data_IF_047019228855
#
_entry.id   IF_047019228855
#
_cell.length_a   1.000
_cell.length_b   1.000
_cell.length_c   1.000
_cell.angle_alpha   90.00
_cell.angle_beta   90.00
_cell.angle_gamma   90.00
#
_symmetry.space_group_name_H-M   'P 1'
#
loop_
_entity.id
_entity.type
_entity.pdbx_description
1 polymer ?
#
# COMPACT_ATOMS: atom_id res chain seq x y z
N UNK A 1 -17.09 60.64 -24.19
CA UNK A 1 -16.32 60.12 -25.58
C UNK A 1 -15.45 58.39 -24.80
N UNK A 2 -15.93 57.77 -24.54
CA UNK A 2 -15.10 56.60 -24.38
C UNK A 2 -14.31 55.75 -25.24
N UNK A 3 -13.03 55.69 -24.54
CA UNK A 3 -11.66 54.40 -25.74
C UNK A 3 -12.49 53.29 -25.14
N UNK A 4 -12.96 52.56 -26.29
CA UNK A 4 -12.90 51.25 -25.56
C UNK A 4 -11.27 50.39 -25.64
N UNK A 5 -11.02 50.59 -24.31
CA UNK A 5 -9.39 49.30 -24.26
C UNK A 5 -9.69 48.56 -24.90
N UNK A 6 -8.38 48.17 -26.12
CA UNK A 6 -8.72 46.82 -26.55
C UNK A 6 -7.65 45.78 -25.38
N UNK A 7 -8.97 45.08 -24.94
CA UNK A 7 -8.33 43.93 -23.97
C UNK A 7 -7.93 43.17 -25.29
N UNK A 8 -6.90 43.07 -25.53
CA UNK A 8 -5.83 41.92 -26.07
C UNK A 8 -6.08 40.60 -25.72
N UNK A 9 -6.90 39.99 -25.55
CA UNK A 9 -6.51 38.33 -24.81
C UNK A 9 -5.53 37.82 -25.01
N UNK A 10 -4.22 37.93 -24.24
CA UNK A 10 -3.25 37.17 -24.83
C UNK A 10 -4.03 35.78 -24.80
N UNK A 11 -3.68 34.84 -26.11
CA UNK A 11 -4.28 33.78 -26.66
C UNK A 11 -3.63 32.68 -25.85
N UNK A 12 -4.36 31.87 -25.30
CA UNK A 12 -3.80 30.67 -24.28
C UNK A 12 -2.61 30.44 -24.62
N UNK A 13 -1.75 29.85 -24.08
CA UNK A 13 -0.99 29.32 -24.40
C UNK A 13 -0.83 27.48 -24.36
N UNK A 14 -1.33 27.84 -26.16
CA UNK A 14 -1.62 26.14 -26.30
C UNK A 14 -0.49 25.75 -26.28
N UNK A 15 -0.21 24.75 -25.17
CA UNK A 15 0.73 24.05 -25.31
C UNK A 15 1.11 23.49 -26.38
N UNK A 16 2.12 23.02 -27.29
CA UNK A 16 2.74 22.91 -28.65
C UNK A 16 2.65 20.79 -28.66
N UNK A 17 1.50 20.71 -29.34
CA UNK A 17 0.96 19.58 -29.37
C UNK A 17 1.79 19.19 -30.35
N UNK A 18 2.71 19.26 -30.71
CA UNK A 18 3.57 18.50 -31.95
C UNK A 18 3.06 17.29 -32.46
N UNK A 19 2.82 16.96 -33.97
CA UNK A 19 2.76 16.20 -34.77
C UNK A 19 1.18 15.43 -34.83
N UNK A 20 0.02 16.28 -35.55
CA UNK A 20 -1.04 15.29 -35.91
C UNK A 20 -1.99 14.39 -34.63
N UNK A 21 -3.25 14.69 -35.32
CA UNK A 21 -4.09 14.06 -34.14
C UNK A 21 -3.92 12.72 -33.54
N UNK A 22 -3.59 11.92 -34.85
CA UNK A 22 -3.02 10.63 -34.69
C UNK A 22 -2.23 10.27 -33.19
N UNK A 23 -1.05 11.16 -33.40
CA UNK A 23 0.32 11.23 -32.45
C UNK A 23 -0.42 11.00 -31.66
N UNK A 24 -0.99 12.84 -30.85
CA UNK A 24 -1.94 12.92 -29.71
C UNK A 24 -2.43 12.05 -29.17
N UNK A 25 -3.79 10.95 -30.01
CA UNK A 25 -4.45 10.22 -29.79
C UNK A 25 -3.65 8.84 -28.81
N UNK A 26 -2.63 8.76 -29.71
CA UNK A 26 -1.65 7.38 -29.57
C UNK A 26 -1.16 7.99 -28.23
N UNK A 27 -0.49 8.88 -27.82
CA UNK A 27 0.37 9.71 -26.81
C UNK A 27 -0.80 9.24 -25.35
N UNK A 28 -1.44 10.08 -25.78
CA UNK A 28 -2.98 10.13 -24.92
C UNK A 28 -2.87 8.55 -23.88
N UNK A 29 -3.59 7.40 -25.15
CA UNK A 29 -3.61 6.19 -25.17
C UNK A 29 -1.86 5.58 -24.04
N UNK A 30 -1.34 5.56 -24.37
CA UNK A 30 0.03 5.48 -23.82
C UNK A 30 0.19 5.84 -22.61
N UNK A 31 -0.43 7.37 -21.93
CA UNK A 31 0.07 7.78 -21.15
C UNK A 31 -0.92 7.45 -19.95
N UNK A 32 -2.43 7.51 -20.59
CA UNK A 32 -3.44 6.51 -19.52
C UNK A 32 -3.42 5.44 -19.07
N UNK A 33 -2.62 4.43 -19.88
CA UNK A 33 -2.25 2.91 -19.90
C UNK A 33 -1.34 3.09 -18.72
N UNK A 34 -0.35 3.88 -19.02
CA UNK A 34 1.11 3.92 -17.74
C UNK A 34 0.21 4.05 -16.76
N UNK A 35 -0.13 5.10 -16.39
CA UNK A 35 -0.93 5.61 -15.03
C UNK A 35 -2.07 4.22 -14.02
N UNK A 36 -2.70 3.83 -15.43
CA UNK A 36 -3.73 2.88 -15.03
C UNK A 36 -2.56 1.70 -14.20
N UNK A 37 -1.30 1.24 -14.78
CA UNK A 37 -0.50 0.36 -15.12
C UNK A 37 0.27 0.73 -13.20
N UNK A 38 0.22 1.90 -13.25
CA UNK A 38 1.12 2.61 -11.86
C UNK A 38 0.16 2.19 -10.58
N UNK A 39 -1.21 2.51 -10.83
CA UNK A 39 -1.90 2.18 -9.98
C UNK A 39 -2.45 0.67 -9.09
N UNK A 40 -2.46 -0.07 -10.19
CA UNK A 40 -2.55 -1.68 -10.10
C UNK A 40 -0.84 -1.84 -9.54
N UNK A 41 -0.05 -1.64 -9.92
CA UNK A 41 0.84 -2.18 -9.15
C UNK A 41 1.29 -1.55 -7.81
N UNK A 42 0.85 -0.18 -7.44
CA UNK A 42 0.89 -0.01 -6.22
C UNK A 42 0.06 -0.63 -5.06
N UNK A 43 -1.19 -0.84 -5.64
CA UNK A 43 -2.44 -1.71 -4.90
C UNK A 43 -1.55 -3.01 -4.78
N UNK A 44 -1.29 -3.78 -6.10
CA UNK A 44 -0.94 -5.24 -5.78
C UNK A 44 0.32 -4.81 -4.45
N UNK A 45 1.20 -4.37 -4.74
CA UNK A 45 2.60 -4.43 -3.52
C UNK A 45 1.92 -4.09 -2.31
N UNK A 46 0.73 -2.84 -2.06
CA UNK A 46 0.19 -2.75 -0.41
C UNK A 46 -0.69 -4.29 -0.28
N UNK A 47 -1.42 -4.88 -1.39
CA UNK A 47 -2.24 -5.69 -0.82
C UNK A 47 -0.78 -7.25 -0.69
N UNK A 48 -0.18 -7.48 -1.22
CA UNK A 48 0.59 -8.48 -0.93
C UNK A 48 1.35 -8.48 0.06
N UNK A 49 2.04 -7.17 0.61
CA UNK A 49 2.77 -7.24 2.23
C UNK A 49 1.99 -7.31 3.19
N UNK A 50 0.63 -6.75 2.72
CA UNK A 50 -0.68 -6.73 3.95
C UNK A 50 -1.32 -8.49 4.69
N UNK A 51 -1.38 -8.97 2.95
CA UNK A 51 -0.94 -10.55 3.58
C UNK A 51 -0.04 -10.98 4.49
N UNK A 52 1.36 -11.09 3.69
CA UNK A 52 2.39 -11.36 4.58
C UNK A 52 2.58 -10.61 5.95
N UNK A 53 2.02 -9.47 6.65
CA UNK A 53 2.06 -9.26 7.83
C UNK A 53 0.65 -10.01 8.21
N UNK A 54 -0.77 -10.19 8.07
CA UNK A 54 -1.65 -10.60 8.67
C UNK A 54 -1.01 -12.27 8.72
N UNK A 55 -0.39 -12.77 7.85
CA UNK A 55 -0.36 -14.22 8.15
C UNK A 55 0.52 -14.31 9.23
N UNK A 56 1.84 -13.67 9.45
CA UNK A 56 2.48 -13.05 10.20
C UNK A 56 1.87 -13.04 11.49
N UNK A 57 1.02 -12.07 11.73
CA UNK A 57 0.32 -11.77 13.03
C UNK A 57 -0.62 -12.91 13.75
N UNK A 58 -1.07 -13.65 12.71
CA UNK A 58 -2.09 -14.88 12.91
C UNK A 58 -1.12 -15.97 13.66
N UNK A 59 0.25 -16.42 12.71
CA UNK A 59 0.97 -16.95 13.72
C UNK A 59 1.47 -16.68 15.24
N UNK A 60 1.98 -14.97 15.56
CA UNK A 60 1.97 -14.45 16.60
C UNK A 60 0.60 -14.89 17.87
N UNK A 61 -0.40 -15.06 17.28
CA UNK A 61 -1.55 -14.76 18.11
C UNK A 61 -1.85 -16.19 18.22
N UNK A 62 -1.55 -17.27 17.23
CA UNK A 62 -1.54 -18.98 17.50
C UNK A 62 -0.59 -19.16 18.32
N UNK A 63 0.37 -18.67 18.93
CA UNK A 63 1.43 -19.25 19.70
C UNK A 63 1.27 -18.81 21.03
N UNK A 64 0.98 -17.41 21.18
CA UNK A 64 -0.22 -16.60 21.93
C UNK A 64 -0.75 -17.66 23.07
N UNK A 65 -2.24 -18.33 22.01
CA UNK A 65 -2.88 -19.13 22.54
C UNK A 65 -2.81 -20.36 23.11
N UNK A 66 -1.81 -21.16 22.09
CA UNK A 66 -1.03 -22.53 22.50
C UNK A 66 -0.30 -22.70 24.17
N UNK A 67 0.73 -20.78 24.30
CA UNK A 67 1.19 -20.63 25.41
C UNK A 67 -0.08 -19.96 26.85
N UNK A 68 -1.17 -19.61 26.65
CA UNK A 68 -2.07 -20.05 27.24
C UNK A 68 -3.20 -21.13 27.75
N UNK A 69 -3.18 -21.86 26.52
CA UNK A 69 -3.69 -23.36 27.49
C UNK A 69 -2.32 -24.21 28.22
N UNK A 70 -1.52 -23.61 27.24
CA UNK A 70 0.14 -24.24 28.68
C UNK A 70 0.02 -24.19 29.79
N UNK A 71 -0.23 -22.97 30.05
CA UNK A 71 -0.10 -21.95 31.42
C UNK A 71 -1.52 -23.16 31.92
N UNK A 72 -2.56 -23.28 31.51
CA UNK A 72 -3.41 -23.99 32.15
C UNK A 72 -3.28 -25.37 32.70
N UNK A 73 -2.96 -26.21 31.65
CA UNK A 73 -2.57 -27.44 32.03
C UNK A 73 -1.26 -27.74 32.90
N UNK A 74 -0.20 -27.00 33.15
CA UNK A 74 1.08 -26.92 33.78
C UNK A 74 0.34 -26.66 35.35
N UNK A 75 -0.52 -25.79 35.58
CA UNK A 75 -1.16 -25.76 37.09
C UNK A 75 -1.84 -27.24 37.33
N UNK A 76 -2.26 -28.08 36.54
CA UNK A 76 -3.10 -29.55 36.79
C UNK A 76 -2.07 -30.04 36.91
N UNK A 77 -0.84 -30.02 35.89
CA UNK A 77 0.11 -31.10 35.67
C UNK A 77 1.66 -31.28 35.58
N UNK A 78 2.32 -29.83 36.44
CA UNK A 78 3.50 -29.36 36.73
C UNK A 78 3.71 -29.46 35.53
N UNK A 79 4.87 -28.64 35.45
CA UNK A 79 6.14 -28.10 34.55
C UNK A 79 5.95 -28.44 33.37
N UNK A 80 5.89 -28.12 32.25
CA UNK A 80 6.05 -28.30 30.36
C UNK A 80 6.82 -27.98 29.68
N UNK A 81 8.25 -28.66 28.93
CA UNK A 81 9.40 -28.24 28.63
C UNK A 81 9.08 -27.86 27.54
N UNK A 82 8.23 -27.89 26.34
CA UNK A 82 7.67 -27.39 25.45
C UNK A 82 7.17 -25.74 25.86
N UNK A 83 7.16 -25.65 26.68
CA UNK A 83 6.53 -24.07 27.28
C UNK A 83 7.66 -22.97 26.61
N UNK A 84 8.95 -23.18 27.11
CA UNK A 84 10.43 -22.52 26.84
C UNK A 84 10.03 -22.43 25.15
N UNK A 85 10.09 -23.47 24.40
CA UNK A 85 10.48 -23.49 22.89
C UNK A 85 9.49 -22.62 22.32
N UNK A 86 7.92 -22.38 22.79
CA UNK A 86 7.07 -21.53 22.42
C UNK A 86 7.35 -20.27 22.75
N UNK A 87 7.91 -20.14 23.64
CA UNK A 87 8.25 -18.49 24.57
C UNK A 87 9.02 -18.10 23.36
N UNK A 88 10.42 -18.72 22.88
CA UNK A 88 11.36 -18.44 22.05
C UNK A 88 10.45 -18.20 20.70
N UNK A 89 10.04 -18.86 20.19
CA UNK A 89 8.93 -19.36 19.00
C UNK A 89 8.18 -18.37 18.79
N UNK A 90 7.75 -17.48 20.13
CA UNK A 90 6.97 -16.14 20.30
C UNK A 90 7.55 -15.41 20.01
N UNK A 91 9.10 -15.19 20.41
CA UNK A 91 9.60 -14.04 20.52
C UNK A 91 10.06 -13.81 18.81
N UNK A 92 10.94 -15.01 18.27
CA UNK A 92 11.29 -14.78 16.97
C UNK A 92 9.92 -14.47 16.01
N UNK A 93 8.60 -15.18 16.22
CA UNK A 93 7.69 -14.69 15.40
C UNK A 93 7.23 -13.33 15.48
N UNK A 94 7.40 -12.42 16.38
CA UNK A 94 7.38 -11.07 16.96
C UNK A 94 8.25 -10.42 16.24
N UNK A 95 9.37 -10.72 16.15
CA UNK A 95 10.58 -10.12 15.49
C UNK A 95 10.63 -9.93 13.77
N UNK A 96 9.81 -11.14 13.68
CA UNK A 96 9.39 -11.01 11.74
C UNK A 96 8.37 -10.38 11.43
N UNK A 97 7.31 -10.62 12.42
CA UNK A 97 5.94 -9.64 12.05
C UNK A 97 6.30 -8.19 12.43
N UNK A 98 7.34 -7.58 13.16
CA UNK A 98 7.62 -6.26 13.00
C UNK A 98 8.74 -5.85 12.20
N UNK A 99 9.35 -6.91 11.11
CA UNK A 99 10.23 -6.74 10.19
C UNK A 99 9.39 -6.82 8.68
N UNK A 100 8.02 -6.97 8.80
CA UNK A 100 7.29 -6.75 7.63
C UNK A 100 7.03 -5.51 7.24
N UNK A 101 7.45 -4.97 6.38
CA UNK A 101 7.22 -3.19 6.26
C UNK A 101 5.41 -3.46 5.09
N UNK A 102 4.53 -2.77 5.57
CA UNK A 102 3.74 -2.38 4.80
C UNK A 102 3.30 -1.19 3.83
N UNK A 103 3.93 -1.04 2.26
CA UNK A 103 3.89 0.37 2.35
C UNK A 103 2.53 1.01 1.89
N UNK A 104 2.59 2.49 2.20
CA UNK A 104 1.26 3.06 2.61
C UNK A 104 0.71 3.85 0.87
N UNK A 105 0.25 3.02 0.86
CA UNK A 105 -0.75 3.51 -0.89
C UNK A 105 -0.84 5.30 -0.47
N UNK A 106 -0.30 5.98 -1.46
CA UNK A 106 0.05 7.45 -1.46
C UNK A 106 -0.35 7.55 -3.01
N UNK A 107 -1.93 8.03 -2.62
CA UNK A 107 -2.66 8.20 -3.91
C UNK A 107 -2.14 9.59 -4.39
N UNK A 108 -1.48 10.65 -3.90
CA UNK A 108 -1.13 11.62 -4.29
C UNK A 108 -0.40 11.99 -5.14
N UNK A 109 0.71 10.79 -5.26
CA UNK A 109 1.87 10.65 -6.10
C UNK A 109 1.42 10.31 -7.26
N UNK A 110 0.16 9.70 -7.97
CA UNK A 110 -0.41 9.60 -8.70
C UNK A 110 -1.27 10.20 -9.16
N UNK A 111 -1.61 11.74 -8.31
CA UNK A 111 -2.46 12.41 -8.31
C UNK A 111 -4.74 12.07 -8.32
N UNK A 112 -4.45 11.05 -7.97
CA UNK A 112 -5.52 10.39 -7.66
C UNK A 112 -5.93 10.66 -6.26
N UNK A 113 -5.59 11.62 -5.69
CA UNK A 113 -5.70 12.66 -4.31
C UNK A 113 -7.15 12.26 -3.60
N UNK A 114 -8.57 11.98 -4.54
CA UNK A 114 -9.75 11.85 -4.30
C UNK A 114 -10.23 10.29 -3.75
N UNK A 115 -9.06 9.36 -4.14
CA UNK A 115 -9.06 8.03 -3.53
C UNK A 115 -8.56 8.15 -1.86
N UNK A 116 -8.37 8.86 -1.32
CA UNK A 116 -8.35 8.96 0.20
C UNK A 116 -9.23 8.90 1.29
N UNK A 117 -10.40 9.82 0.64
CA UNK A 117 -12.02 9.84 1.07
C UNK A 117 -12.70 8.60 0.78
#
# INVERSE_FOLDING_TARGET
MANPTNLKLKEPVVEDYGSSLEEAFRRGKRETTTHHRAILYMCKEHTTALEEYYEARIRVEEIKAKLEILKTVEKVFGVIEEKQTLEAELLFAKKSLKAIHVPELNWFKLGEGWMYD
#
